data_IF_273629646826
#
_entry.id   IF_273629646826
#
_cell.length_a   1.000
_cell.length_b   1.000
_cell.length_c   1.000
_cell.angle_alpha   90.00
_cell.angle_beta   90.00
_cell.angle_gamma   90.00
#
_symmetry.space_group_name_H-M   'P 1'
#
loop_
_entity.id
_entity.type
_entity.pdbx_description
1 polymer ?
#
# COMPACT_ATOMS: atom_id res chain seq x y z
N UNK A 1 11.75 47.47 -5.55
CA UNK A 1 11.18 46.14 -6.72
C UNK A 1 13.15 45.89 -6.78
N UNK A 2 13.38 44.67 -6.83
CA UNK A 2 13.02 43.16 -7.13
C UNK A 2 13.69 42.70 -5.94
N UNK A 3 12.86 41.32 -4.93
CA UNK A 3 12.91 41.01 -4.37
C UNK A 3 13.79 39.62 -5.05
N UNK A 4 14.98 39.17 -5.45
CA UNK A 4 15.13 37.78 -5.85
C UNK A 4 14.96 36.44 -4.65
N UNK A 5 13.81 36.14 -5.37
CA UNK A 5 13.72 34.46 -4.79
C UNK A 5 14.79 33.42 -5.43
N UNK A 6 15.48 32.76 -3.90
CA UNK A 6 16.09 31.28 -4.31
C UNK A 6 16.06 30.39 -5.06
N UNK A 7 16.59 30.27 -5.96
CA UNK A 7 15.93 28.87 -7.06
C UNK A 7 16.44 27.52 -6.09
N UNK A 8 15.30 26.84 -5.74
CA UNK A 8 15.39 25.67 -5.45
C UNK A 8 15.44 24.60 -6.24
N UNK A 9 17.34 23.95 -5.91
CA UNK A 9 17.87 23.26 -7.02
C UNK A 9 16.71 21.64 -6.49
N UNK A 10 16.56 21.81 -8.08
CA UNK A 10 15.73 19.94 -8.10
C UNK A 10 17.01 19.43 -8.11
N UNK A 11 17.48 18.44 -7.55
CA UNK A 11 18.27 17.26 -7.29
C UNK A 11 17.26 15.91 -7.93
N UNK A 12 18.34 15.44 -9.31
CA UNK A 12 17.04 13.98 -9.45
C UNK A 12 17.70 13.19 -9.17
N UNK A 13 17.37 12.08 -8.92
CA UNK A 13 17.76 10.89 -8.19
C UNK A 13 16.58 9.21 -8.50
N UNK A 14 17.28 8.38 -9.15
CA UNK A 14 17.15 7.57 -9.77
C UNK A 14 16.47 6.54 -8.88
N UNK A 15 15.41 5.95 -8.85
CA UNK A 15 14.12 5.37 -7.92
C UNK A 15 12.74 6.23 -7.33
N UNK A 16 11.53 6.00 -7.88
CA UNK A 16 10.52 6.78 -7.55
C UNK A 16 9.93 6.09 -6.07
N UNK A 17 11.15 6.81 -4.89
CA UNK A 17 10.62 6.52 -3.98
C UNK A 17 9.97 7.81 -3.17
N UNK A 18 9.18 8.18 -3.83
CA UNK A 18 8.07 9.40 -2.96
C UNK A 18 7.88 8.45 -1.17
N UNK A 19 8.39 9.52 -0.89
CA UNK A 19 7.92 9.55 0.61
C UNK A 19 6.54 9.44 1.33
N UNK A 20 6.02 8.92 1.98
CA UNK A 20 4.42 8.81 2.75
C UNK A 20 4.24 10.08 3.06
N UNK A 21 4.77 10.90 3.35
CA UNK A 21 5.22 12.50 3.55
C UNK A 21 4.86 13.57 2.48
N UNK A 22 5.60 12.60 1.27
CA UNK A 22 5.27 13.40 -0.20
C UNK A 22 4.07 12.58 -1.09
N UNK A 23 3.36 12.20 -0.46
CA UNK A 23 2.54 11.37 -1.43
C UNK A 23 1.53 12.01 -1.52
N UNK A 24 0.82 12.93 -2.62
CA UNK A 24 -0.32 13.31 -2.86
C UNK A 24 -1.88 12.33 -1.79
N UNK A 25 -1.31 10.93 -1.72
CA UNK A 25 -2.49 10.58 -1.57
C UNK A 25 -2.50 10.08 -0.17
N UNK A 26 -1.46 10.74 0.86
CA UNK A 26 -1.25 10.49 2.40
C UNK A 26 -2.43 10.45 3.56
N UNK A 27 -3.45 11.57 2.89
CA UNK A 27 -4.64 11.63 3.21
C UNK A 27 -5.80 10.80 2.93
N UNK A 28 -5.26 9.95 2.36
CA UNK A 28 -6.30 8.79 2.16
C UNK A 28 -6.24 7.47 2.03
N UNK A 29 -4.84 7.10 2.65
CA UNK A 29 -4.35 5.65 2.98
C UNK A 29 -3.65 5.70 4.81
N UNK A 30 -3.82 4.62 5.17
CA UNK A 30 -3.32 4.41 6.62
C UNK A 30 -3.05 5.98 7.22
N UNK A 31 -2.25 6.90 6.60
CA UNK A 31 -1.31 8.08 7.69
C UNK A 31 -2.66 9.23 8.09
N UNK A 32 -3.93 9.14 7.77
CA UNK A 32 -4.71 10.11 7.80
C UNK A 32 -4.51 11.13 9.42
N UNK A 33 -4.47 9.97 10.73
CA UNK A 33 -4.58 10.17 11.80
C UNK A 33 -3.07 10.23 12.26
N UNK A 34 -1.48 9.67 11.60
CA UNK A 34 -0.85 9.70 12.56
C UNK A 34 0.28 11.03 12.51
N UNK A 35 0.78 11.73 13.83
CA UNK A 35 1.87 12.46 14.01
C UNK A 35 2.68 12.02 12.96
N UNK A 36 3.99 13.76 12.75
CA UNK A 36 4.91 13.69 11.84
C UNK A 36 5.86 12.13 12.35
N UNK A 37 6.24 12.04 13.52
CA UNK A 37 7.11 11.36 13.87
C UNK A 37 6.76 9.38 14.10
N UNK A 38 5.23 9.51 13.88
CA UNK A 38 4.98 8.13 13.64
C UNK A 38 4.57 7.82 12.23
N UNK A 39 4.38 8.73 11.25
CA UNK A 39 4.56 8.94 9.68
C UNK A 39 5.98 8.43 9.21
N UNK A 40 7.41 9.00 9.81
CA UNK A 40 8.70 8.66 10.07
C UNK A 40 9.11 7.26 10.31
N UNK A 41 8.03 6.79 11.55
CA UNK A 41 8.29 6.01 11.71
C UNK A 41 7.64 4.48 10.43
N UNK A 42 6.70 4.89 10.06
CA UNK A 42 5.69 4.25 8.98
C UNK A 42 6.54 4.19 7.83
N UNK A 43 6.71 5.10 7.39
CA UNK A 43 7.64 5.71 6.11
C UNK A 43 9.19 4.31 6.02
N UNK A 44 9.94 4.36 6.85
CA UNK A 44 11.03 3.41 7.33
C UNK A 44 10.39 1.90 7.33
N UNK A 45 9.41 1.47 7.51
CA UNK A 45 9.03 -0.04 7.69
C UNK A 45 8.39 -0.25 6.17
N UNK A 46 7.78 0.76 5.17
CA UNK A 46 7.12 0.45 4.18
C UNK A 46 8.02 0.56 3.24
N UNK A 47 7.99 -1.03 2.93
CA UNK A 47 9.12 -1.60 1.04
C UNK A 47 8.73 -0.79 -0.12
N UNK A 48 9.25 0.08 -0.31
CA UNK A 48 8.70 0.39 -1.97
C UNK A 48 8.82 -0.21 -2.96
N UNK A 49 8.47 -1.48 -3.41
CA UNK A 49 8.31 -2.10 -4.51
C UNK A 49 8.39 -1.75 -5.69
N UNK A 50 8.91 -2.54 -6.91
CA UNK A 50 9.30 -1.87 -7.99
C UNK A 50 7.23 -1.93 -8.52
N UNK A 51 7.32 -1.18 -9.54
CA UNK A 51 6.23 -0.72 -10.36
C UNK A 51 5.01 -2.58 -10.64
N UNK A 52 4.62 -3.22 -10.05
CA UNK A 52 3.71 -4.09 -10.66
C UNK A 52 2.97 -4.13 -12.20
N UNK A 53 3.10 -4.71 -12.89
CA UNK A 53 2.62 -4.51 -13.75
C UNK A 53 1.20 -4.99 -14.55
N UNK A 54 0.56 -4.86 -15.81
CA UNK A 54 -0.53 -4.91 -15.78
C UNK A 54 -0.60 -6.56 -15.88
N UNK A 55 -1.65 -7.85 -15.03
CA UNK A 55 -2.12 -8.37 -15.52
C UNK A 55 -0.84 -9.26 -14.34
N UNK A 56 -0.22 -9.06 -13.31
CA UNK A 56 0.78 -9.35 -12.73
C UNK A 56 -0.24 -9.29 -11.19
N UNK A 57 -0.10 -10.35 -10.65
CA UNK A 57 -0.81 -10.88 -9.07
C UNK A 57 -0.16 -10.56 -7.84
N UNK A 58 -0.49 -9.49 -6.69
CA UNK A 58 0.30 -9.47 -5.42
C UNK A 58 0.46 -10.19 -5.00
N UNK A 59 -0.68 -11.00 -4.34
CA UNK A 59 -0.64 -12.42 -4.10
C UNK A 59 -1.78 -13.25 -4.07
N UNK A 60 -1.15 -14.99 -4.03
CA UNK A 60 -2.74 -15.59 -4.85
C UNK A 60 -3.13 -16.01 -3.17
N UNK A 61 -4.66 -16.78 -3.53
CA UNK A 61 -5.34 -17.69 -2.42
C UNK A 61 -4.70 -18.26 -1.65
N UNK A 62 -4.58 -18.96 -0.52
CA UNK A 62 -3.74 -19.81 -0.07
C UNK A 62 -2.32 -19.15 0.19
N UNK A 63 -1.31 -17.94 0.10
CA UNK A 63 -0.01 -17.56 0.08
C UNK A 63 -0.41 -17.22 1.64
N UNK A 64 0.54 -17.36 2.37
CA UNK A 64 0.56 -17.10 3.64
C UNK A 64 0.60 -15.29 3.89
N UNK A 65 0.23 -14.68 5.00
CA UNK A 65 0.19 -13.26 5.33
C UNK A 65 1.21 -12.45 5.90
N UNK A 66 2.11 -11.98 4.71
CA UNK A 66 3.51 -11.20 5.11
C UNK A 66 3.56 -10.23 5.20
N UNK A 67 2.68 -9.35 4.33
CA UNK A 67 2.58 -7.86 4.16
C UNK A 67 1.33 -7.71 3.87
N UNK A 68 0.27 -6.25 4.39
CA UNK A 68 -0.46 -5.80 3.72
C UNK A 68 -0.20 -5.23 2.29
N UNK A 69 -0.69 -4.92 1.28
CA UNK A 69 -0.49 -3.84 0.44
C UNK A 69 -1.48 -2.30 0.27
N UNK A 70 -0.66 -1.32 0.50
CA UNK A 70 -1.23 -0.01 0.15
C UNK A 70 -1.00 0.56 -1.70
N UNK A 71 -2.16 0.56 -2.19
CA UNK A 71 -2.19 1.22 -3.66
C UNK A 71 -1.82 2.39 -3.65
N UNK A 72 -0.70 2.85 -4.39
CA UNK A 72 -0.89 4.01 -4.29
C UNK A 72 -0.98 4.80 -5.79
N UNK A 73 -1.34 4.04 -6.79
CA UNK A 73 -1.47 4.06 -8.01
C UNK A 73 -2.02 3.22 -8.82
N UNK A 74 -3.01 3.38 -9.57
CA UNK A 74 -3.33 2.21 -10.56
C UNK A 74 -4.77 1.19 -10.21
N UNK A 75 -4.65 0.15 -10.15
CA UNK A 75 -5.94 -0.51 -9.99
C UNK A 75 -6.10 -2.00 -9.79
N UNK A 76 -6.72 -2.50 -8.56
CA UNK A 76 -6.26 -3.74 -8.59
C UNK A 76 -7.37 -4.77 -8.31
N UNK A 77 -7.53 -5.85 -9.04
CA UNK A 77 -8.96 -6.63 -8.90
C UNK A 77 -8.69 -7.66 -7.40
N UNK A 78 -9.57 -7.81 -6.64
CA UNK A 78 -9.74 -8.87 -5.76
C UNK A 78 -10.42 -9.83 -6.42
N UNK A 79 -10.43 -11.22 -6.07
CA UNK A 79 -10.57 -12.52 -7.23
C UNK A 79 -10.80 -13.67 -6.35
N UNK A 80 -11.92 -14.56 -6.35
CA UNK A 80 -11.51 -16.00 -6.12
C UNK A 80 -12.08 -17.02 -7.42
N UNK A 81 -11.98 -17.70 -7.26
CA UNK A 81 -12.05 -19.24 -7.77
C UNK A 81 -12.83 -20.03 -7.93
N UNK A 82 -14.34 -20.34 -8.43
CA UNK A 82 -14.84 -20.99 -7.92
C UNK A 82 -14.63 -22.46 -7.74
N UNK A 83 -15.61 -23.63 -7.29
CA UNK A 83 -15.67 -25.05 -7.50
C UNK A 83 -15.54 -25.39 -9.68
N UNK A 84 -15.93 -24.76 -10.24
CA UNK A 84 -15.77 -24.67 -11.75
C UNK A 84 -14.97 -23.87 -12.72
N UNK A 85 -14.17 -23.22 -11.45
CA UNK A 85 -12.85 -22.81 -12.48
C UNK A 85 -12.83 -21.18 -13.02
N UNK A 86 -14.47 -20.78 -12.66
CA UNK A 86 -14.81 -19.78 -12.80
C UNK A 86 -13.69 -18.22 -12.38
N UNK A 87 -13.56 -17.37 -12.20
CA UNK A 87 -13.06 -16.56 -11.37
C UNK A 87 -14.38 -15.16 -11.38
N UNK A 88 -14.22 -15.11 -10.01
CA UNK A 88 -15.77 -14.37 -9.38
C UNK A 88 -15.01 -13.39 -8.52
N UNK A 89 -14.99 -12.24 -9.50
CA UNK A 89 -14.27 -10.91 -8.67
C UNK A 89 -14.81 -10.42 -7.58
N UNK A 90 -14.52 -10.47 -6.42
CA UNK A 90 -14.87 -9.94 -5.21
C UNK A 90 -14.82 -8.32 -4.89
N UNK A 91 -13.94 -7.71 -5.31
CA UNK A 91 -13.57 -6.32 -5.11
C UNK A 91 -12.61 -5.58 -6.45
N UNK A 92 -12.81 -4.08 -6.57
CA UNK A 92 -11.89 -3.61 -6.78
C UNK A 92 -11.42 -2.22 -6.41
N UNK A 93 -10.14 -2.74 -6.07
CA UNK A 93 -9.28 -1.63 -4.98
C UNK A 93 -8.60 -0.02 -6.25
N UNK A 94 -8.52 0.72 -5.43
CA UNK A 94 -8.19 2.31 -6.29
C UNK A 94 -6.77 2.76 -5.37
N UNK A 95 -6.79 3.63 -5.97
CA UNK A 95 -5.25 4.16 -5.04
C UNK A 95 -6.11 5.15 -3.68
N UNK A 96 -5.23 4.59 -2.77
CA UNK A 96 -5.22 5.35 -1.43
C UNK A 96 -6.45 3.75 -0.55
N UNK A 97 -6.32 2.73 -1.66
CA UNK A 97 -6.91 1.60 -0.53
C UNK A 97 -5.86 0.76 -0.33
N UNK A 98 -6.23 -0.57 0.63
CA UNK A 98 -5.49 -1.39 1.59
C UNK A 98 -5.93 -2.68 1.02
N UNK A 99 -5.04 -3.47 0.55
CA UNK A 99 -5.40 -5.13 0.65
C UNK A 99 -4.65 -6.18 1.35
N UNK A 100 -5.29 -6.78 1.23
CA UNK A 100 -4.72 -8.13 2.29
C UNK A 100 -5.38 -8.24 3.59
N UNK A 101 -6.29 -7.30 4.33
CA UNK A 101 -6.84 -7.34 5.80
C UNK A 101 -7.82 -8.51 5.43
N UNK A 102 -8.20 -9.34 4.73
CA UNK A 102 -8.85 -10.27 4.89
C UNK A 102 -8.04 -11.49 4.73
N UNK A 103 -6.87 -11.50 5.04
CA UNK A 103 -5.70 -12.70 5.26
C UNK A 103 -5.83 -12.63 6.97
N UNK A 104 -6.09 -11.36 7.86
CA UNK A 104 -5.47 -11.41 8.90
C UNK A 104 -6.06 -12.67 10.11
N UNK A 105 -7.42 -12.92 9.83
CA UNK A 105 -8.00 -13.71 10.86
C UNK A 105 -8.06 -15.25 10.33
N UNK A 106 -6.78 -15.65 9.53
CA UNK A 106 -6.97 -17.00 8.59
C UNK A 106 -5.29 -17.27 8.51
N UNK A 107 -4.01 -15.84 8.90
CA UNK A 107 -3.12 -16.15 8.13
C UNK A 107 -2.79 -16.33 6.89
N UNK A 108 -3.57 -16.42 6.15
CA UNK A 108 -3.97 -16.93 4.63
C UNK A 108 -5.00 -15.98 3.93
N UNK A 109 -4.57 -15.10 2.61
CA UNK A 109 -5.17 -14.53 1.54
C UNK A 109 -5.87 -15.69 1.49
N UNK A 110 -7.36 -15.11 1.44
CA UNK A 110 -8.58 -16.24 0.93
C UNK A 110 -8.76 -15.94 -0.53
N UNK A 111 -8.63 -14.81 -1.10
CA UNK A 111 -8.15 -14.35 -2.68
C UNK A 111 -7.47 -13.68 -3.31
N UNK A 112 -7.13 -13.99 -4.79
CA UNK A 112 -6.62 -13.67 -5.63
C UNK A 112 -6.33 -12.22 -5.78
N UNK A 113 -5.30 -11.12 -5.72
CA UNK A 113 -5.30 -9.74 -5.97
C UNK A 113 -4.45 -9.52 -6.92
N UNK A 114 -5.03 -9.20 -8.55
CA UNK A 114 -4.22 -8.76 -9.73
C UNK A 114 -4.21 -7.51 -10.00
N UNK A 115 -3.18 -7.14 -10.74
CA UNK A 115 -3.09 -5.81 -11.32
C UNK A 115 -3.87 -5.29 -12.46
N UNK A 116 -4.89 -4.49 -12.35
CA UNK A 116 -5.62 -4.10 -14.07
C UNK A 116 -4.73 -3.39 -14.91
N UNK A 117 -4.27 -2.80 -14.30
CA UNK A 117 -3.28 -1.63 -14.97
C UNK A 117 -1.98 -1.71 -14.25
N UNK A 118 -0.84 -0.95 -14.90
CA UNK A 118 0.48 -1.20 -14.11
C UNK A 118 0.41 0.05 -13.35
N UNK A 119 0.33 -0.76 -11.45
CA UNK A 119 0.43 -0.38 -10.48
C UNK A 119 2.06 -0.23 -9.70
N UNK A 120 1.61 1.22 -8.78
CA UNK A 120 2.72 1.43 -7.45
C UNK A 120 1.80 0.83 -6.56
N UNK A 121 2.54 0.12 -5.86
CA UNK A 121 2.06 -0.14 -4.21
C UNK A 121 3.05 -0.31 -3.36
N UNK A 122 2.74 0.04 -2.13
CA UNK A 122 3.71 -0.10 -0.75
C UNK A 122 3.43 -1.36 -0.03
N UNK A 123 4.25 -2.16 0.23
CA UNK A 123 4.44 -3.30 0.83
C UNK A 123 4.63 -2.85 2.43
N UNK A 124 4.08 -3.36 3.16
CA UNK A 124 3.46 -2.91 4.99
C UNK A 124 3.57 -4.74 5.33
N UNK A 125 5.02 -4.77 6.43
CA UNK A 125 4.72 -6.25 6.67
C UNK A 125 4.10 -6.55 7.89
N UNK A 126 3.44 -7.17 8.07
CA UNK A 126 1.90 -7.53 9.10
C UNK A 126 2.62 -7.42 10.51
N UNK A 127 3.62 -7.84 10.73
CA UNK A 127 4.52 -8.01 11.85
C UNK A 127 4.83 -6.72 12.41
N UNK A 128 5.02 -5.61 11.86
CA UNK A 128 5.59 -4.41 11.79
C UNK A 128 4.45 -3.64 12.05
N UNK A 129 3.50 -3.85 11.42
CA UNK A 129 2.15 -3.38 11.22
C UNK A 129 1.46 -3.26 12.95
N UNK A 130 1.63 -4.46 13.10
CA UNK A 130 0.81 -4.77 14.29
C UNK A 130 1.28 -4.05 15.43
N UNK A 131 2.95 -4.28 15.51
CA UNK A 131 3.93 -3.69 16.52
C UNK A 131 3.55 -2.12 16.77
N UNK A 132 3.68 -1.78 15.58
CA UNK A 132 3.35 -0.50 15.28
C UNK A 132 1.72 0.04 16.14
N UNK A 133 0.64 -0.66 15.26
CA UNK A 133 -0.42 -0.50 16.32
C UNK A 133 -0.87 -0.78 17.73
N UNK A 134 -0.07 -1.49 17.73
CA UNK A 134 0.30 -1.82 19.54
C UNK A 134 0.89 -0.26 20.13
N UNK A 135 1.51 0.29 19.54
CA UNK A 135 2.11 1.51 19.95
C UNK A 135 1.52 2.75 19.61
N UNK A 136 0.88 2.48 18.71
CA UNK A 136 0.03 4.02 18.26
C UNK A 136 -1.57 3.57 18.29
N UNK A 137 -2.65 3.63 19.88
CA UNK A 137 -3.49 3.18 19.64
C UNK A 137 -4.43 4.17 18.34
N UNK A 138 -3.96 5.49 17.86
CA UNK A 138 -4.95 5.86 16.57
C UNK A 138 -4.92 5.31 15.14
N UNK A 139 -3.88 4.16 15.13
CA UNK A 139 -3.73 3.46 13.76
C UNK A 139 -4.84 2.22 14.29
N UNK A 140 -4.90 1.78 15.84
CA UNK A 140 -5.61 0.35 15.65
C UNK A 140 -6.74 0.49 15.40
N UNK A 141 -7.32 2.06 15.32
CA UNK A 141 -8.95 3.09 15.32
C UNK A 141 -9.50 2.93 13.98
N UNK A 142 -8.34 2.59 13.12
CA UNK A 142 -8.54 2.85 11.68
C UNK A 142 -9.08 1.13 10.67
#
# INVERSE_FOLDING_TARGET
MISEKPATKRIQSGGCAIHCQDCSISQLCIPFTLNESELDQLDQIIERKKPIQKGQELFKAGDELKSLYAIRSGTIKSYTITEQGDEQITAFHLAGDLVGFDAITGDCHPSFAQALETSMVCEIPYEILDDLSGKMPKLRQQ
#
